data_IF_496356220365
#
_entry.id   IF_496356220365
#
_cell.length_a   1.000
_cell.length_b   1.000
_cell.length_c   1.000
_cell.angle_alpha   90.00
_cell.angle_beta   90.00
_cell.angle_gamma   90.00
#
_symmetry.space_group_name_H-M   'P 1'
#
loop_
_entity.id
_entity.type
_entity.pdbx_description
1 polymer ?
#
# COMPACT_ATOMS: atom_id res chain seq x y z
N UNK A 1 27.59 -33.68 -10.46
CA UNK A 1 26.84 -32.81 -9.84
C UNK A 1 27.80 -31.81 -9.26
N UNK A 2 26.89 -30.74 -8.70
CA UNK A 2 27.51 -29.36 -8.12
C UNK A 2 27.91 -27.95 -9.07
N UNK A 3 26.46 -28.04 -9.88
CA UNK A 3 26.75 -26.04 -10.44
C UNK A 3 25.31 -25.45 -10.34
N UNK A 4 24.26 -26.00 -9.42
CA UNK A 4 23.01 -25.96 -9.34
C UNK A 4 22.62 -24.74 -8.15
N UNK A 5 23.61 -24.40 -7.41
CA UNK A 5 23.52 -23.80 -6.28
C UNK A 5 24.03 -22.63 -6.05
N UNK A 6 23.85 -21.60 -6.75
CA UNK A 6 24.57 -20.52 -6.70
C UNK A 6 24.38 -19.27 -7.48
N UNK A 7 23.00 -19.12 -8.00
CA UNK A 7 22.07 -18.48 -8.86
C UNK A 7 20.74 -18.31 -8.40
N UNK A 8 20.52 -18.17 -6.89
CA UNK A 8 19.10 -17.17 -6.64
C UNK A 8 19.77 -15.99 -6.47
N UNK A 9 20.18 -15.30 -7.76
CA UNK A 9 19.87 -13.68 -7.44
C UNK A 9 18.49 -13.52 -6.65
N UNK A 10 18.71 -13.22 -5.71
CA UNK A 10 17.95 -12.17 -4.81
C UNK A 10 16.79 -11.20 -6.07
N UNK A 11 16.15 -11.16 -7.01
CA UNK A 11 15.57 -10.23 -7.60
C UNK A 11 15.39 -8.92 -6.15
N UNK A 12 16.17 -7.94 -5.95
CA UNK A 12 15.84 -6.90 -5.61
C UNK A 12 14.32 -6.87 -5.64
N UNK A 13 13.67 -6.75 -4.57
CA UNK A 13 11.93 -6.29 -4.16
C UNK A 13 11.87 -5.39 -4.81
N UNK A 14 10.74 -5.53 -6.09
CA UNK A 14 10.18 -4.13 -6.61
C UNK A 14 9.93 -2.96 -4.95
N UNK A 15 9.98 -1.65 -4.80
CA UNK A 15 9.28 -1.14 -4.42
C UNK A 15 8.09 -0.81 -4.11
N UNK A 16 7.05 -1.49 -3.28
CA UNK A 16 5.72 -1.24 -3.25
C UNK A 16 5.14 0.02 -2.53
N UNK A 17 4.52 1.00 -2.87
CA UNK A 17 4.05 1.87 -2.02
C UNK A 17 2.66 1.70 -1.61
N UNK A 18 2.71 2.14 0.00
CA UNK A 18 1.55 1.76 0.49
C UNK A 18 0.10 1.73 0.23
N UNK A 19 -0.07 2.54 -0.55
CA UNK A 19 -1.34 2.98 -1.60
C UNK A 19 -1.99 1.85 -2.22
N UNK A 20 -0.76 1.50 -3.14
CA UNK A 20 -0.45 0.48 -4.44
C UNK A 20 -0.30 -0.69 -3.40
N UNK A 21 -0.42 -1.63 -2.46
CA UNK A 21 -0.59 -2.78 -1.48
C UNK A 21 -1.69 -3.07 -1.77
N UNK A 22 -1.95 -4.22 -2.75
CA UNK A 22 -3.43 -5.13 -2.65
C UNK A 22 -2.67 -6.30 -1.71
N UNK A 23 -3.56 -6.48 -0.73
CA UNK A 23 -2.84 -7.59 0.46
C UNK A 23 -3.79 -8.57 0.03
N UNK A 24 -4.49 -9.22 -1.17
CA UNK A 24 -4.85 -10.56 -1.69
C UNK A 24 -3.29 -11.42 -2.42
N UNK A 25 -2.74 -10.27 -2.85
CA UNK A 25 -1.20 -10.48 -3.42
C UNK A 25 -0.22 -11.34 -2.20
N UNK A 26 -0.43 -10.77 -1.08
CA UNK A 26 0.24 -11.26 -0.23
C UNK A 26 0.34 -12.78 -0.03
N UNK A 27 1.83 -13.62 -0.04
CA UNK A 27 1.71 -14.89 0.29
C UNK A 27 2.41 -15.23 1.76
N UNK A 28 2.12 -16.83 2.38
CA UNK A 28 2.32 -16.69 3.44
C UNK A 28 3.26 -18.36 3.49
N UNK A 29 4.16 -18.79 3.97
CA UNK A 29 4.53 -19.72 4.17
C UNK A 29 4.47 -20.26 5.30
N UNK A 30 4.21 -21.47 5.75
CA UNK A 30 4.05 -22.50 6.85
C UNK A 30 5.11 -22.13 7.64
N UNK A 31 4.70 -21.76 8.89
CA UNK A 31 5.99 -21.57 9.62
C UNK A 31 6.57 -22.54 10.12
N UNK A 32 7.92 -22.30 10.19
CA UNK A 32 8.88 -23.36 10.20
C UNK A 32 9.59 -22.95 11.52
N UNK A 33 10.36 -24.12 12.48
CA UNK A 33 11.12 -23.78 13.32
C UNK A 33 12.26 -23.93 13.19
N UNK A 34 12.50 -22.22 13.94
CA UNK A 34 14.15 -21.92 13.90
C UNK A 34 14.59 -21.57 15.43
N UNK A 35 14.58 -22.78 15.86
CA UNK A 35 15.16 -22.69 17.10
C UNK A 35 14.06 -21.91 18.42
N UNK A 36 13.96 -20.90 18.75
CA UNK A 36 13.25 -20.71 19.97
C UNK A 36 12.18 -19.89 18.90
N UNK A 37 12.13 -19.72 18.08
CA UNK A 37 11.15 -19.78 17.46
C UNK A 37 10.20 -20.11 16.27
N UNK A 38 9.21 -20.19 15.98
CA UNK A 38 8.64 -20.51 14.10
C UNK A 38 8.58 -19.51 13.84
N UNK A 39 8.87 -19.57 12.41
CA UNK A 39 9.19 -18.33 11.19
C UNK A 39 8.38 -18.72 10.16
N UNK A 40 7.25 -18.10 9.82
CA UNK A 40 7.00 -18.03 8.24
C UNK A 40 7.01 -16.95 7.45
N UNK A 41 7.62 -17.34 6.49
CA UNK A 41 7.92 -15.68 5.35
C UNK A 41 6.79 -15.49 4.71
N UNK A 42 6.48 -13.81 4.35
CA UNK A 42 5.86 -13.71 3.83
C UNK A 42 5.99 -12.57 2.26
N UNK A 43 5.75 -13.24 1.28
CA UNK A 43 6.23 -12.59 -0.04
C UNK A 43 5.01 -11.50 -0.64
N UNK A 44 4.98 -11.27 -1.30
CA UNK A 44 4.35 -10.21 -2.39
C UNK A 44 4.58 -10.25 -3.63
N UNK A 45 3.67 -10.99 -4.63
CA UNK A 45 4.23 -11.48 -6.11
C UNK A 45 5.24 -12.36 -5.82
N UNK A 46 5.29 -13.10 -5.12
CA UNK A 46 6.42 -14.67 -4.96
C UNK A 46 7.69 -13.20 -4.46
N UNK A 47 8.01 -11.92 -4.24
CA UNK A 47 9.10 -10.95 -4.16
C UNK A 47 9.12 -10.46 -2.22
N UNK A 48 10.17 -10.30 -1.81
CA UNK A 48 9.86 -9.51 -0.50
C UNK A 48 9.69 -7.96 -0.96
N UNK A 49 8.30 -8.08 0.11
CA UNK A 49 7.69 -7.16 0.58
C UNK A 49 8.55 -5.72 1.12
N UNK A 50 8.72 -4.72 -0.16
CA UNK A 50 9.28 -3.63 0.26
C UNK A 50 8.39 -2.52 0.29
N UNK A 51 7.72 -1.97 1.21
CA UNK A 51 6.78 -1.18 1.64
C UNK A 51 6.78 0.32 1.86
N UNK A 52 6.83 1.17 1.04
CA UNK A 52 7.22 2.58 1.02
C UNK A 52 5.64 3.26 2.05
N UNK A 53 5.97 3.71 2.88
CA UNK A 53 5.32 4.89 3.81
C UNK A 53 4.68 6.12 2.97
N UNK A 54 3.76 6.73 3.05
CA UNK A 54 3.31 8.46 3.22
C UNK A 54 4.12 9.01 4.05
N UNK A 55 3.91 10.06 4.24
CA UNK A 55 4.87 11.09 4.87
C UNK A 55 4.40 11.18 6.61
N UNK A 56 5.42 10.85 7.06
CA UNK A 56 5.13 10.45 8.43
C UNK A 56 5.97 11.54 9.47
N UNK A 57 5.81 12.45 10.59
CA UNK A 57 6.06 13.08 11.32
C UNK A 57 7.36 12.12 12.51
N UNK A 58 8.53 12.61 12.94
CA UNK A 58 9.16 12.03 13.69
C UNK A 58 8.79 12.42 15.47
N UNK A 59 8.11 11.82 15.88
CA UNK A 59 7.93 12.05 17.81
C UNK A 59 9.02 12.21 18.16
N UNK A 60 9.98 10.98 18.15
CA UNK A 60 10.85 11.18 19.04
C UNK A 60 11.84 9.41 18.48
N UNK A 61 12.99 9.18 19.43
CA UNK A 61 13.49 7.72 19.35
C UNK A 61 13.52 7.39 20.67
N UNK A 62 12.92 6.60 21.02
CA UNK A 62 12.96 5.84 22.43
C UNK A 62 14.34 4.89 22.47
N UNK A 63 14.74 5.12 23.89
CA UNK A 63 15.56 4.10 24.82
C UNK A 63 15.81 2.67 24.18
N UNK A 64 14.75 1.94 23.48
CA UNK A 64 15.04 0.62 23.58
C UNK A 64 15.05 0.50 21.98
N UNK A 65 15.57 1.82 20.95
CA UNK A 65 15.79 1.17 19.54
C UNK A 65 14.92 1.51 18.56
N UNK A 66 13.68 2.07 19.35
CA UNK A 66 12.53 2.31 18.35
C UNK A 66 12.60 3.79 17.61
N UNK A 67 11.99 3.71 16.82
CA UNK A 67 11.73 5.35 16.10
C UNK A 67 10.14 5.43 16.43
N UNK A 68 9.53 6.69 16.70
CA UNK A 68 8.01 6.78 16.99
C UNK A 68 7.73 8.00 16.23
N UNK A 69 6.40 7.27 15.47
CA UNK A 69 6.35 8.46 14.13
C UNK A 69 4.63 8.75 14.40
N UNK A 70 4.16 9.70 13.75
CA UNK A 70 2.92 10.03 14.09
C UNK A 70 2.53 10.49 12.27
N UNK A 71 1.11 10.13 12.12
CA UNK A 71 0.32 10.58 10.87
C UNK A 71 0.12 12.04 10.77
N UNK A 72 0.50 12.78 9.43
CA UNK A 72 -0.52 13.80 9.42
C UNK A 72 -1.93 14.09 10.03
N UNK A 73 -1.94 15.02 10.17
CA UNK A 73 -3.77 15.52 10.65
C UNK A 73 -4.74 15.05 9.12
N UNK A 74 -4.19 14.97 8.24
CA UNK A 74 -5.12 15.25 6.93
C UNK A 74 -4.56 13.82 6.20
N UNK A 75 -3.84 12.86 6.47
CA UNK A 75 -3.16 11.83 5.94
C UNK A 75 -3.08 10.76 7.03
N UNK A 76 -3.75 9.67 6.58
CA UNK A 76 -4.09 8.79 7.83
C UNK A 76 -3.83 6.82 6.74
N UNK A 77 -3.56 7.40 5.47
CA UNK A 77 -3.56 6.40 4.62
C UNK A 77 -3.02 5.40 4.65
N UNK A 78 -1.23 5.58 5.48
CA UNK A 78 -0.19 4.15 5.79
C UNK A 78 -0.51 3.93 6.77
N UNK A 79 -1.05 4.86 7.74
CA UNK A 79 -1.35 3.76 9.81
C UNK A 79 -2.78 2.74 8.92
N UNK A 80 -3.97 3.79 8.18
CA UNK A 80 -4.70 2.33 7.63
C UNK A 80 -4.57 1.54 7.26
N UNK A 81 -3.66 1.28 6.05
CA UNK A 81 -2.89 0.52 5.29
C UNK A 81 -2.27 -0.68 6.07
N UNK A 82 -1.67 -0.22 7.56
CA UNK A 82 -1.18 -1.58 8.19
C UNK A 82 -2.06 -1.68 9.34
N UNK A 83 -3.83 -1.28 10.03
CA UNK A 83 -4.42 -1.92 10.17
C UNK A 83 -4.88 -2.94 9.26
N UNK A 84 -5.42 -2.68 8.36
CA UNK A 84 -5.91 -3.81 6.91
C UNK A 84 -5.04 -4.77 6.89
N UNK A 85 -3.29 -4.40 6.67
CA UNK A 85 -2.57 -5.69 6.62
C UNK A 85 -2.75 -6.51 8.18
N UNK A 86 -2.57 -5.99 9.47
CA UNK A 86 -2.75 -6.34 10.65
C UNK A 86 -4.18 -7.17 10.81
N UNK A 87 -5.08 -6.70 9.68
CA UNK A 87 -6.62 -7.61 9.84
C UNK A 87 -6.50 -8.91 9.34
N UNK A 88 -5.71 -8.60 7.62
CA UNK A 88 -5.24 -9.98 6.61
C UNK A 88 -4.89 -10.62 7.27
N UNK A 89 -3.82 -10.14 7.95
CA UNK A 89 -2.66 -11.67 8.57
C UNK A 89 -3.30 -12.68 9.61
N UNK A 90 -4.06 -11.69 10.72
CA UNK A 90 -5.07 -12.26 11.12
C UNK A 90 -6.15 -13.37 10.39
N UNK A 91 -6.76 -12.65 9.99
CA UNK A 91 -7.42 -13.65 8.85
C UNK A 91 -7.00 -14.90 8.08
N UNK A 92 -6.00 -14.50 7.03
CA UNK A 92 -4.71 -15.61 6.52
C UNK A 92 -4.29 -16.05 8.18
N UNK A 93 -3.88 -16.03 8.97
CA UNK A 93 -3.34 -16.85 10.32
C UNK A 93 -4.69 -18.02 10.79
N UNK A 94 -5.92 -17.39 10.87
CA UNK A 94 -7.16 -18.57 11.09
C UNK A 94 -7.24 -19.40 10.01
N UNK A 95 -7.31 -19.05 8.79
CA UNK A 95 -7.52 -19.94 7.78
C UNK A 95 -6.52 -20.85 7.64
N UNK A 96 -5.35 -20.67 7.73
CA UNK A 96 -4.51 -21.44 7.61
C UNK A 96 -4.07 -22.18 8.96
N UNK A 97 -4.88 -22.13 10.06
CA UNK A 97 -4.73 -22.35 11.15
C UNK A 97 -4.00 -24.02 11.49
N UNK A 98 -5.24 -24.57 11.09
CA UNK A 98 -5.05 -26.42 10.90
C UNK A 98 -4.29 -26.71 10.33
N UNK A 99 -3.49 -26.43 9.16
CA UNK A 99 -2.40 -26.61 8.45
C UNK A 99 -1.08 -26.15 9.06
N UNK A 100 -1.33 -25.41 9.75
CA UNK A 100 -0.13 -24.52 10.14
C UNK A 100 0.35 -25.04 11.55
N UNK A 101 -0.73 -25.96 12.17
CA UNK A 101 -0.21 -26.08 13.88
C UNK A 101 -1.42 -27.34 14.12
N UNK A 102 -1.45 -27.57 12.56
CA UNK A 102 -2.36 -29.17 13.16
C UNK A 102 -3.42 -29.31 14.20
N UNK A 103 -3.68 -27.82 14.36
CA UNK A 103 -4.88 -27.66 14.72
C UNK A 103 -5.56 -26.38 14.80
N UNK A 104 -7.12 -26.30 14.68
CA UNK A 104 -7.83 -25.39 14.12
C UNK A 104 -7.53 -24.32 15.66
N UNK A 105 -7.44 -23.35 15.10
CA UNK A 105 -7.13 -22.08 16.46
C UNK A 105 -8.22 -20.87 16.16
N UNK A 106 -9.63 -20.67 17.08
CA UNK A 106 -10.52 -20.46 17.50
C UNK A 106 -9.76 -18.43 16.94
N UNK A 107 -10.67 -18.20 16.59
CA UNK A 107 -10.35 -16.53 15.68
C UNK A 107 -10.10 -15.38 17.31
N UNK A 108 -10.71 -15.53 18.73
CA UNK A 108 -11.08 -14.61 19.71
C UNK A 108 -9.20 -15.11 20.30
N UNK A 109 -8.82 -16.18 20.44
CA UNK A 109 -7.44 -16.84 20.84
C UNK A 109 -6.25 -16.21 19.70
N UNK A 110 -6.75 -16.39 18.54
CA UNK A 110 -5.72 -15.82 17.40
C UNK A 110 -5.68 -14.11 17.80
N UNK A 111 -6.69 -13.59 17.87
CA UNK A 111 -6.82 -11.80 18.14
C UNK A 111 -5.91 -11.54 19.46
N UNK A 112 -5.84 -12.00 20.27
CA UNK A 112 -5.46 -12.44 21.57
C UNK A 112 -3.91 -12.75 21.55
N UNK A 113 -3.45 -13.55 20.49
CA UNK A 113 -1.88 -13.63 20.54
C UNK A 113 -1.39 -12.58 19.45
N UNK A 114 -2.00 -12.38 18.91
CA UNK A 114 -1.41 -11.61 17.63
C UNK A 114 -0.88 -10.25 18.17
N UNK A 115 0.00 -9.87 18.01
CA UNK A 115 0.68 -8.48 18.27
C UNK A 115 0.58 -7.30 16.92
N UNK A 116 -0.56 -6.61 16.86
CA UNK A 116 -0.97 -5.75 16.17
C UNK A 116 0.45 -4.68 15.53
N UNK A 117 1.27 -4.35 14.17
CA UNK A 117 2.05 -3.28 14.58
C UNK A 117 1.09 -2.24 14.38
N UNK A 118 -0.44 -1.69 14.42
CA UNK A 118 -0.57 -0.73 14.66
C UNK A 118 -1.15 -0.59 16.14
N UNK A 119 -1.47 0.27 16.60
CA UNK A 119 -2.15 0.38 18.30
C UNK A 119 -3.15 1.74 18.36
N UNK A 120 -4.26 1.19 18.74
CA UNK A 120 -5.55 2.06 19.31
C UNK A 120 -5.08 3.36 19.87
N UNK A 121 -5.88 4.25 19.37
CA UNK A 121 -5.52 5.75 19.57
C UNK A 121 -6.93 6.15 19.88
N UNK A 122 -7.04 7.42 20.74
CA UNK A 122 -8.03 8.18 20.93
C UNK A 122 -8.42 8.85 19.90
N UNK A 123 -9.70 9.44 19.69
CA UNK A 123 -10.13 10.54 18.65
C UNK A 123 -9.75 11.62 18.55
N UNK A 124 -8.82 12.24 19.98
CA UNK A 124 -8.15 13.62 19.28
C UNK A 124 -6.92 13.69 19.72
N UNK A 125 -6.31 12.30 19.84
CA UNK A 125 -4.55 12.11 18.93
C UNK A 125 -4.67 11.23 18.11
N UNK A 126 -3.23 11.79 17.20
CA UNK A 126 -2.91 11.72 16.12
C UNK A 126 -2.56 9.97 16.49
N UNK A 127 -2.90 9.26 14.92
CA UNK A 127 -1.70 7.83 15.27
C UNK A 127 -0.67 7.84 15.02
N UNK A 128 -0.19 6.78 16.15
CA UNK A 128 1.34 6.92 16.52
C UNK A 128 1.64 5.36 15.77
N UNK A 129 3.11 4.93 15.11
CA UNK A 129 3.39 3.79 14.74
C UNK A 129 5.28 3.66 15.72
N UNK A 130 5.45 2.44 15.98
CA UNK A 130 6.68 2.54 16.41
C UNK A 130 7.11 1.26 15.93
N UNK A 131 7.68 1.78 15.38
CA UNK A 131 8.86 0.74 14.38
C UNK A 131 10.43 0.55 15.59
N UNK A 132 10.34 -0.53 15.08
CA UNK A 132 11.94 -1.36 15.63
C UNK A 132 13.31 -0.53 14.62
N UNK A 133 14.08 0.08 15.25
CA UNK A 133 15.37 0.33 14.70
C UNK A 133 16.55 -1.49 15.06
N UNK A 134 16.72 -1.31 13.56
CA UNK A 134 17.84 -3.04 13.44
C UNK A 134 19.23 -2.30 13.96
N UNK A 135 19.91 -2.77 14.72
CA UNK A 135 21.15 -2.88 15.33
C UNK A 135 21.46 -4.14 15.63
N UNK A 136 23.30 -4.37 14.70
CA UNK A 136 24.02 -4.98 14.97
C UNK A 136 25.45 -4.59 15.37
N UNK A 137 26.00 -5.83 16.71
CA UNK A 137 27.14 -5.14 16.51
C UNK A 137 27.15 -3.65 17.31
N UNK A 138 26.21 -3.09 17.65
CA UNK A 138 25.56 -1.40 18.12
C UNK A 138 25.58 -0.40 16.94
N UNK A 139 26.07 -1.09 15.61
CA UNK A 139 25.41 -0.11 14.57
C UNK A 139 24.04 -0.23 13.72
N UNK A 140 23.37 0.93 13.79
CA UNK A 140 22.35 1.04 13.05
C UNK A 140 22.43 0.60 11.46
N UNK A 141 21.57 -0.28 11.15
CA UNK A 141 21.33 -1.18 9.60
C UNK A 141 20.39 -0.36 9.35
N UNK A 142 19.68 0.86 9.54
CA UNK A 142 18.83 1.58 8.92
C UNK A 142 19.80 3.06 8.08
N UNK A 143 19.39 2.87 6.61
CA UNK A 143 20.10 4.01 6.17
C UNK A 143 19.48 5.32 6.19
N UNK A 144 19.96 6.09 6.50
CA UNK A 144 19.31 7.88 6.66
C UNK A 144 19.14 8.46 6.02
N UNK A 145 18.44 8.94 5.18
CA UNK A 145 19.07 9.87 4.19
C UNK A 145 18.61 11.05 4.25
N UNK A 146 19.77 12.24 4.06
CA UNK A 146 19.20 13.47 4.07
C UNK A 146 18.20 13.82 2.65
N UNK A 147 17.96 15.58 2.39
CA UNK A 147 17.29 15.77 1.40
C UNK A 147 17.55 15.86 0.33
N UNK A 148 18.97 15.93 -0.02
CA UNK A 148 20.05 15.51 -0.85
C UNK A 148 20.07 14.13 -1.25
N UNK A 149 19.72 13.30 -0.66
CA UNK A 149 20.36 11.76 -0.89
C UNK A 149 21.23 11.54 -0.16
N UNK A 150 22.17 12.51 0.78
CA UNK A 150 23.32 12.16 1.19
C UNK A 150 23.12 11.46 2.64
N UNK A 151 23.68 10.30 3.17
CA UNK A 151 23.65 9.53 4.35
C UNK A 151 23.95 10.74 5.39
N UNK A 152 22.84 10.83 6.50
CA UNK A 152 23.04 11.43 7.74
C UNK A 152 22.87 10.18 8.88
N UNK A 153 23.22 10.81 10.07
CA UNK A 153 23.03 10.03 10.91
C UNK A 153 21.86 10.05 11.36
N UNK A 154 21.42 9.10 12.50
CA UNK A 154 20.02 8.52 13.26
C UNK A 154 19.76 10.30 13.75
N UNK A 155 20.98 10.32 14.90
CA UNK A 155 20.72 11.50 15.88
C UNK A 155 20.56 13.19 15.06
N UNK A 156 20.53 13.43 13.56
CA UNK A 156 20.35 14.70 13.01
C UNK A 156 18.78 14.42 12.67
N UNK A 157 18.26 13.60 12.98
CA UNK A 157 16.37 13.47 12.70
C UNK A 157 16.07 13.92 14.08
N UNK A 158 15.63 15.70 13.39
CA UNK A 158 15.08 16.50 14.41
C UNK A 158 14.04 15.65 14.68
N UNK A 159 13.19 16.26 16.09
CA UNK A 159 11.85 15.68 16.42
C UNK A 159 10.66 16.60 15.76
N UNK A 160 9.76 16.19 15.19
CA UNK A 160 8.52 17.54 13.80
C UNK A 160 8.90 17.35 12.37
N UNK A 161 10.40 16.68 12.21
CA UNK A 161 10.91 16.31 10.75
C UNK A 161 9.94 15.66 9.71
N UNK A 162 9.81 15.80 8.75
CA UNK A 162 8.89 15.06 7.97
C UNK A 162 9.63 13.91 7.31
N UNK A 163 9.55 12.99 7.21
CA UNK A 163 10.02 11.48 6.53
C UNK A 163 9.40 10.31 5.55
N UNK A 164 10.05 10.11 4.88
CA UNK A 164 9.42 8.66 3.81
C UNK A 164 10.14 7.44 4.78
N UNK A 165 9.50 6.47 4.73
CA UNK A 165 9.94 5.23 5.36
C UNK A 165 10.14 4.15 4.45
N UNK A 166 10.98 3.29 4.58
CA UNK A 166 11.10 2.08 3.77
C UNK A 166 10.91 0.76 4.47
N UNK A 167 9.97 0.57 4.71
CA UNK A 167 9.53 -1.20 5.43
C UNK A 167 9.45 -2.10 4.97
N UNK A 168 10.73 -2.91 5.31
CA UNK A 168 10.71 -4.35 5.08
C UNK A 168 9.61 -4.91 5.47
N UNK A 169 8.88 -6.24 4.90
CA UNK A 169 8.08 -6.73 5.65
C UNK A 169 8.50 -8.32 5.52
N UNK A 170 8.75 -9.14 6.37
CA UNK A 170 9.62 -10.47 6.27
C UNK A 170 8.67 -11.32 6.72
N UNK A 171 7.87 -11.81 7.17
CA UNK A 171 7.14 -13.08 7.78
C UNK A 171 6.23 -12.52 8.60
N UNK A 172 5.77 -13.74 9.05
CA UNK A 172 5.04 -13.89 10.83
C UNK A 172 6.08 -14.60 11.52
N UNK A 173 6.49 -13.94 12.73
CA UNK A 173 6.81 -14.91 14.06
C UNK A 173 6.33 -14.94 15.36
N UNK A 174 6.62 -16.55 15.27
CA UNK A 174 5.58 -16.99 16.10
C UNK A 174 6.76 -17.05 17.45
N UNK A 175 6.18 -16.58 18.86
CA UNK A 175 6.54 -16.98 19.79
C UNK A 175 5.57 -18.16 20.74
N UNK A 176 6.01 -18.42 21.90
CA UNK A 176 5.29 -19.17 23.01
C UNK A 176 4.07 -19.01 23.20
N UNK A 177 3.23 -17.32 23.08
CA UNK A 177 2.28 -16.76 23.84
C UNK A 177 2.25 -15.76 22.96
N UNK A 178 2.49 -15.60 21.23
CA UNK A 178 2.35 -14.63 21.21
C UNK A 178 2.84 -14.61 19.82
N UNK A 179 2.13 -13.94 18.45
CA UNK A 179 3.07 -13.59 17.15
C UNK A 179 2.64 -12.12 16.55
N UNK A 180 3.54 -12.04 15.58
CA UNK A 180 3.71 -10.69 15.12
C UNK A 180 4.13 -10.76 13.89
N UNK A 181 3.81 -9.52 13.29
CA UNK A 181 4.66 -9.37 11.77
C UNK A 181 5.75 -8.84 12.35
N UNK A 182 7.13 -9.41 11.64
CA UNK A 182 8.26 -9.20 11.35
C UNK A 182 8.45 -8.22 10.27
N UNK A 183 8.63 -6.59 10.65
CA UNK A 183 9.03 -6.06 9.85
C UNK A 183 10.77 -5.59 10.16
N UNK A 184 11.37 -5.05 9.30
CA UNK A 184 12.84 -3.87 9.40
C UNK A 184 12.58 -2.61 8.32
N UNK A 185 13.25 -1.67 9.24
CA UNK A 185 12.67 -0.67 8.64
C UNK A 185 14.02 -0.46 8.11
N UNK A 186 14.22 -0.45 6.60
CA UNK A 186 15.62 -0.16 6.23
C UNK A 186 16.33 0.99 5.79
N UNK A 187 15.06 1.89 5.30
CA UNK A 187 15.71 3.27 5.32
C UNK A 187 14.54 4.40 5.75
N UNK A 188 15.09 5.50 6.09
CA UNK A 188 14.60 6.22 6.19
C UNK A 188 14.80 7.46 5.38
N UNK A 189 13.95 8.54 4.87
CA UNK A 189 14.21 9.68 3.98
C UNK A 189 13.72 10.86 4.56
N UNK A 190 14.40 12.49 4.88
CA UNK A 190 14.05 13.15 5.13
C UNK A 190 13.47 13.83 4.02
N UNK A 191 12.50 14.40 3.97
CA UNK A 191 11.56 15.20 3.16
C UNK A 191 11.39 16.73 3.45
N UNK A 192 11.75 17.46 2.77
CA UNK A 192 12.08 19.01 2.49
C UNK A 192 10.11 19.56 2.84
N UNK A 193 9.80 20.10 3.88
CA UNK A 193 8.50 20.76 3.99
C UNK A 193 8.49 21.61 2.76
N UNK A 194 7.75 21.68 1.93
CA UNK A 194 7.39 23.02 1.03
C UNK A 194 6.48 24.13 2.15
N UNK A 195 7.23 24.50 2.07
CA UNK A 195 6.59 25.98 2.97
C UNK A 195 5.62 26.66 2.25
N UNK A 196 5.05 26.52 2.34
CA UNK A 196 3.52 27.21 1.10
C UNK A 196 3.09 28.47 2.12
N UNK A 197 3.92 29.76 1.42
CA UNK A 197 3.63 31.04 1.56
C UNK A 197 2.37 31.18 1.44
N UNK A 198 1.85 31.36 2.90
CA UNK A 198 0.29 31.93 3.21
C UNK A 198 0.85 33.29 3.38
N UNK A 199 0.56 34.83 2.36
CA UNK A 199 1.05 35.75 2.67
C UNK A 199 -0.44 36.27 3.40
N UNK A 200 0.22 36.57 4.90
CA UNK A 200 -0.01 37.46 5.61
C UNK A 200 -1.46 38.07 5.37
N UNK A 201 -1.27 39.03 4.40
CA UNK A 201 -1.88 40.32 3.99
C UNK A 201 -2.54 39.75 2.62
N UNK A 202 -3.77 40.04 2.42
CA UNK A 202 -4.10 39.96 0.48
C UNK A 202 -3.06 40.89 -0.24
N UNK A 203 -2.61 40.13 -1.12
CA UNK A 203 -1.32 40.56 -2.12
C UNK A 203 -2.43 40.64 -3.60
N UNK A 204 -3.28 40.45 -3.40
CA UNK A 204 -4.31 40.76 -5.16
C UNK A 204 -4.41 42.28 -4.51
N UNK A 205 -3.89 42.97 -5.67
CA UNK A 205 -3.98 44.32 -6.32
C UNK A 205 -4.80 44.09 -6.90
N UNK A 206 -6.48 45.01 -6.44
CA UNK A 206 -7.27 45.24 -7.48
C UNK A 206 -7.25 46.52 -8.74
N UNK A 207 -7.03 46.41 -9.84
CA UNK A 207 -6.97 47.08 -10.87
C UNK A 207 -8.30 47.68 -10.91
N UNK A 208 -8.11 49.21 -9.83
CA UNK A 208 -8.69 50.42 -10.31
C UNK A 208 -8.78 50.69 -11.51
N UNK A 209 -9.82 50.37 -12.35
CA UNK A 209 -9.99 50.92 -13.85
C UNK A 209 -10.33 52.28 -14.01
N UNK A 210 -9.12 53.39 -13.53
CA UNK A 210 -9.35 54.90 -13.52
C UNK A 210 -9.08 55.11 -14.93
N UNK A 211 -9.66 55.63 -15.95
CA UNK A 211 -9.79 56.28 -17.24
C UNK A 211 -8.92 57.34 -17.17
N UNK A 212 -7.82 57.41 -18.22
CA UNK A 212 -7.19 57.51 -18.92
C UNK A 212 -5.73 57.86 -19.58
N UNK A 213 -5.96 57.71 -20.84
CA UNK A 213 -4.48 57.81 -21.69
C UNK A 213 -3.00 57.50 -22.15
N UNK A 214 -2.87 56.59 -22.73
CA UNK A 214 -1.56 56.67 -23.69
C UNK A 214 -0.16 55.53 -23.37
N UNK A 215 -0.22 54.61 -24.45
CA UNK A 215 0.02 53.88 -25.06
C UNK A 215 1.90 53.67 -24.77
N UNK A 216 2.89 53.54 -24.20
CA UNK A 216 3.73 52.27 -24.93
C UNK A 216 5.11 51.86 -23.48
N UNK A 217 5.19 50.45 -24.20
CA UNK A 217 6.17 49.67 -23.36
C UNK A 217 5.28 48.27 -22.86
N UNK A 218 5.79 47.71 -23.97
CA UNK A 218 5.79 46.00 -24.03
C UNK A 218 6.13 45.39 -23.09
N UNK A 219 4.37 45.22 -22.80
CA UNK A 219 4.38 44.10 -21.82
C UNK A 219 4.93 42.59 -22.24
N UNK A 220 5.79 41.87 -21.88
CA UNK A 220 5.68 40.65 -22.59
C UNK A 220 5.32 39.34 -21.66
N UNK A 221 4.14 39.24 -21.99
CA UNK A 221 3.20 38.47 -21.23
C UNK A 221 3.69 37.10 -21.68
N UNK A 222 5.53 36.54 -21.82
CA UNK A 222 5.64 35.22 -21.50
C UNK A 222 6.38 34.75 -21.02
N UNK A 223 5.97 34.43 -18.95
CA UNK A 223 5.50 33.14 -18.90
C UNK A 223 4.39 32.62 -18.23
N UNK A 224 3.68 32.08 -19.53
CA UNK A 224 2.64 31.20 -18.99
C UNK A 224 3.49 30.08 -19.79
N UNK A 225 3.77 28.89 -18.76
CA UNK A 225 4.50 27.97 -18.78
C UNK A 225 3.85 26.84 -19.83
N UNK A 226 4.27 27.32 -20.83
CA UNK A 226 3.93 26.36 -22.06
C UNK A 226 3.41 24.69 -21.70
N UNK A 227 4.23 24.42 -20.61
CA UNK A 227 3.84 22.88 -20.51
C UNK A 227 2.80 22.85 -19.29
N UNK A 228 2.74 23.55 -18.62
CA UNK A 228 1.34 23.47 -17.89
C UNK A 228 0.29 23.57 -18.66
N UNK A 229 -0.03 24.31 -19.93
CA UNK A 229 -1.10 24.75 -21.25
C UNK A 229 -1.04 23.44 -21.98
N UNK A 230 -0.01 22.79 -21.96
CA UNK A 230 0.21 21.73 -22.73
C UNK A 230 -0.24 20.57 -21.86
N UNK A 231 -0.04 20.32 -20.60
CA UNK A 231 -0.63 19.15 -19.77
C UNK A 231 -1.91 19.34 -19.51
N UNK A 232 -2.39 20.40 -19.21
CA UNK A 232 -3.82 20.74 -18.67
C UNK A 232 -4.54 20.38 -20.44
N UNK A 233 -4.19 20.79 -21.50
CA UNK A 233 -4.95 19.76 -22.64
C UNK A 233 -4.78 19.04 -22.78
N UNK A 234 -3.73 17.89 -22.59
CA UNK A 234 -3.46 16.50 -22.54
C UNK A 234 -4.48 15.78 -21.60
N UNK A 235 -4.83 16.65 -20.38
CA UNK A 235 -5.41 16.21 -19.13
C UNK A 235 -6.87 16.23 -19.72
N UNK A 236 -7.14 16.94 -19.88
CA UNK A 236 -8.42 17.28 -20.96
C UNK A 236 -9.21 16.04 -22.43
N UNK A 237 -8.15 15.83 -23.19
CA UNK A 237 -8.25 14.96 -24.01
C UNK A 237 -8.18 13.88 -23.31
N UNK A 238 -7.43 13.32 -22.19
CA UNK A 238 -7.44 12.27 -21.45
C UNK A 238 -8.38 11.89 -20.51
N UNK A 239 -9.38 12.53 -20.34
CA UNK A 239 -10.98 12.91 -19.63
C UNK A 239 -11.88 12.32 -20.52
N UNK A 240 -11.27 13.50 -21.49
CA UNK A 240 -12.71 12.25 -22.93
C UNK A 240 -12.54 11.61 -22.96
N UNK A 241 -11.31 10.54 -23.27
CA UNK A 241 -11.12 9.59 -23.92
C UNK A 241 -11.71 8.00 -22.64
N UNK A 242 -11.37 8.59 -21.56
CA UNK A 242 -11.55 7.56 -20.31
C UNK A 242 -13.56 7.53 -20.29
N UNK A 243 -13.86 9.10 -20.50
CA UNK A 243 -15.54 9.11 -20.62
C UNK A 243 -16.23 8.23 -21.88
N UNK A 244 -15.68 8.14 -22.90
CA UNK A 244 -16.11 7.20 -24.30
C UNK A 244 -15.94 6.18 -23.40
N UNK A 245 -14.37 5.82 -23.47
CA UNK A 245 -14.11 4.01 -22.41
C UNK A 245 -15.46 3.57 -21.83
N UNK A 246 -15.73 4.34 -20.95
CA UNK A 246 -16.58 3.91 -19.82
C UNK A 246 -17.83 3.42 -20.14
N UNK A 247 -18.57 4.18 -21.18
CA UNK A 247 -19.60 3.78 -22.30
C UNK A 247 -19.41 2.87 -22.60
N UNK A 248 -18.17 2.70 -23.59
CA UNK A 248 -17.98 1.42 -24.29
C UNK A 248 -18.13 0.24 -23.39
N UNK A 249 -17.65 0.09 -22.60
CA UNK A 249 -17.50 -1.09 -21.36
C UNK A 249 -19.02 -1.28 -20.77
N UNK A 250 -19.51 -0.31 -20.36
CA UNK A 250 -20.61 -0.82 -19.98
C UNK A 250 -21.95 -0.55 -20.82
N UNK A 251 -21.85 -0.73 -22.67
CA UNK A 251 -22.52 -1.04 -23.63
C UNK A 251 -22.21 -2.56 -23.94
N UNK A 252 -20.93 -2.73 -23.73
CA UNK A 252 -20.30 -4.32 -24.11
C UNK A 252 -21.08 -5.17 -22.71
N UNK A 253 -21.19 -4.71 -21.27
CA UNK A 253 -21.47 -5.15 -20.41
C UNK A 253 -23.05 -5.52 -20.75
N UNK A 254 -23.53 -4.81 -20.91
CA UNK A 254 -24.98 -5.27 -21.05
C UNK A 254 -25.34 -5.96 -22.14
N UNK A 255 -24.60 -5.84 -23.09
CA UNK A 255 -24.36 -7.08 -24.28
C UNK A 255 -24.03 -8.33 -23.56
N UNK A 256 -22.77 -9.09 -23.13
CA UNK A 256 -22.78 -9.53 -22.37
C UNK A 256 -23.15 -10.37 -21.27
N UNK A 257 -24.36 -9.50 -20.58
CA UNK A 257 -25.62 -10.10 -19.85
C UNK A 257 -26.62 -10.38 -20.88
N UNK A 258 -26.85 -9.91 -21.93
CA UNK A 258 -28.13 -10.25 -22.75
C UNK A 258 -27.31 -12.18 -23.34
N UNK A 259 -26.01 -11.82 -23.99
CA UNK A 259 -25.92 -13.33 -24.52
C UNK A 259 -25.68 -14.28 -23.48
N UNK A 260 -25.65 -14.20 -22.13
CA UNK A 260 -26.02 -15.28 -21.12
C UNK A 260 -27.04 -15.42 -21.01
N UNK A 261 -27.98 -14.40 -20.70
CA UNK A 261 -29.62 -15.08 -20.74
C UNK A 261 -29.65 -15.93 -22.12
N UNK A 262 -29.37 -15.43 -23.00
CA UNK A 262 -29.86 -16.53 -24.47
C UNK A 262 -29.25 -17.82 -24.37
N UNK A 263 -28.06 -17.65 -23.86
CA UNK A 263 -27.29 -19.17 -23.65
C UNK A 263 -27.76 -19.78 -23.17
N UNK A 264 -28.06 -19.41 -21.50
CA UNK A 264 -29.10 -20.13 -20.59
C UNK A 264 -30.08 -20.71 -20.83
N UNK A 265 -31.10 -19.88 -21.63
CA UNK A 265 -32.50 -20.77 -22.14
C UNK A 265 -32.29 -21.48 -23.04
N UNK A 266 -31.42 -21.82 -24.16
CA UNK A 266 -30.90 -22.95 -24.94
C UNK A 266 -30.49 -23.88 -24.41
N UNK A 267 -29.33 -23.71 -23.10
CA UNK A 267 -29.07 -24.84 -22.58
C UNK A 267 -30.79 -25.88 -21.59
N UNK A 268 -31.12 -24.82 -21.29
CA UNK A 268 -32.80 -24.87 -20.63
C UNK A 268 -33.29 -26.20 -21.85
N UNK A 269 -33.55 -25.78 -22.88
CA UNK A 269 -34.65 -26.24 -23.84
C UNK A 269 -33.52 -27.85 -24.15
N UNK A 270 -32.26 -27.91 -24.31
CA UNK A 270 -31.39 -29.04 -24.80
C UNK A 270 -31.61 -30.00 -23.87
N UNK A 271 -31.62 -29.75 -22.57
CA UNK A 271 -31.65 -30.26 -21.28
C UNK A 271 -33.11 -30.95 -21.54
N UNK A 272 -34.08 -30.24 -21.39
CA UNK A 272 -35.42 -30.63 -21.57
C UNK A 272 -35.66 -31.89 -22.87
N UNK A 273 -34.61 -31.57 -23.61
CA UNK A 273 -35.09 -32.17 -25.12
C UNK A 273 -34.12 -33.68 -24.96
N UNK A 274 -33.03 -33.71 -23.81
CA UNK A 274 -31.99 -34.97 -23.86
C UNK A 274 -33.19 -35.76 -22.59
N UNK A 275 -33.68 -35.35 -21.06
CA UNK A 275 -34.29 -35.81 -20.59
C UNK A 275 -35.34 -36.89 -21.27
N UNK A 276 -36.10 -36.23 -22.47
CA UNK A 276 -37.14 -36.91 -22.98
C UNK A 276 -36.67 -38.06 -23.62
N UNK A 277 -35.48 -37.80 -24.18
CA UNK A 277 -34.61 -39.19 -24.97
C UNK A 277 -34.36 -39.84 -24.12
N UNK A 278 -33.80 -39.78 -23.17
CA UNK A 278 -33.00 -40.72 -22.27
C UNK A 278 -34.63 -41.32 -21.43
N UNK A 279 -35.86 -40.85 -21.31
CA UNK A 279 -36.97 -41.82 -20.89
C UNK A 279 -37.47 -42.48 -22.16
N UNK A 280 -37.15 -42.23 -23.63
CA UNK A 280 -37.71 -43.20 -24.49
C UNK A 280 -36.75 -44.27 -24.58
N UNK A 281 -35.57 -44.19 -24.44
CA UNK A 281 -34.28 -44.85 -24.55
C UNK A 281 -34.80 -46.48 -23.22
N UNK A 282 -34.88 -46.17 -22.21
CA UNK A 282 -35.86 -46.36 -21.10
C UNK A 282 -36.64 -47.54 -21.64
N UNK A 283 -37.75 -46.62 -21.93
CA UNK A 283 -38.47 -47.46 -22.89
C UNK A 283 -38.97 -48.62 -23.69
N UNK A 284 -37.40 -48.77 -24.55
CA UNK A 284 -36.85 -49.81 -25.40
C UNK A 284 -36.30 -50.61 -24.62
N UNK A 285 -35.62 -50.75 -23.47
CA UNK A 285 -34.85 -51.89 -22.90
C UNK A 285 -35.71 -52.96 -22.02
#
# INVERSE_FOLDING_TARGET
>A
MNNIYKEFIIKMGEVTRYNKLQLNNIQYDKPENKGTVYFGSMLYDLNPLLLQSSRLKVKGIEKQKYIVLETDESDFSFYDKLVQLDDHILDATYQNSEEWFNKELPMDILENMYKRITKPFKKDEKPSLELKLPYHSDKLQTKVYGQTNELIDLDSLAVGSTVILMLQVKGLKFLKQNYYCDTYLSQIKLIKETVAIKPASCLIEDDEVGASEQIDGNYDYEILDEEILKKNKEIEELKSSILKNKQIIEEDENNLETIISEKKDSIEQKKNELSKLEEQLQNIK
#
